data_IF_500385577728
#
_entry.id   IF_500385577728
#
_cell.length_a   1.000
_cell.length_b   1.000
_cell.length_c   1.000
_cell.angle_alpha   90.00
_cell.angle_beta   90.00
_cell.angle_gamma   90.00
#
_symmetry.space_group_name_H-M   'P 1'
#
loop_
_entity.id
_entity.type
_entity.pdbx_description
1 polymer ?
#
# COMPACT_ATOMS: atom_id res chain seq x y z
N UNK A 1 15.11 -3.79 -4.62
CA UNK A 1 14.67 -3.10 -3.92
C UNK A 1 13.19 -3.16 -3.66
N UNK A 2 12.91 -2.98 -2.52
CA UNK A 2 11.32 -3.45 -2.24
C UNK A 2 10.08 -2.32 -1.97
N UNK A 3 9.07 -2.32 -2.71
CA UNK A 3 7.97 -1.59 -2.60
C UNK A 3 7.14 -2.20 -2.06
N UNK A 4 6.19 -1.27 -0.83
CA UNK A 4 5.13 -1.59 -0.26
C UNK A 4 3.77 -0.45 -0.96
N UNK A 5 2.86 -1.73 -1.77
CA UNK A 5 1.29 -1.23 -2.24
C UNK A 5 0.78 -0.65 -1.46
N UNK A 6 0.11 0.25 -1.73
CA UNK A 6 -1.16 1.03 -1.13
C UNK A 6 -2.58 0.04 -1.54
N UNK A 7 -3.30 0.20 -1.07
CA UNK A 7 -4.14 -1.00 -1.15
C UNK A 7 -4.59 -0.65 -3.14
N UNK A 8 -5.33 0.90 -2.63
CA UNK A 8 -5.88 0.93 -4.37
C UNK A 8 -4.53 0.30 -5.59
N UNK A 9 -3.26 0.64 -5.61
CA UNK A 9 -2.24 -0.27 -6.08
C UNK A 9 -2.53 -1.19 -6.06
N UNK A 10 -2.85 -2.01 -5.12
CA UNK A 10 -2.99 -3.59 -5.59
C UNK A 10 -3.87 -4.14 -6.26
N UNK A 11 -5.77 -3.04 -6.34
CA UNK A 11 -6.69 -3.37 -6.92
C UNK A 11 -6.51 -3.17 -8.22
N UNK A 12 -5.39 -2.08 -8.42
CA UNK A 12 -5.34 -1.86 -9.86
C UNK A 12 -4.16 -2.56 -10.65
N UNK A 13 -3.34 -2.93 -9.94
CA UNK A 13 -2.25 -3.95 -10.45
C UNK A 13 -2.86 -5.60 -10.85
N UNK A 14 -3.88 -5.89 -9.89
CA UNK A 14 -4.31 -7.23 -9.79
C UNK A 14 -5.71 -7.29 -11.24
N UNK A 15 -6.18 -6.08 -11.50
CA UNK A 15 -7.45 -5.61 -12.51
C UNK A 15 -6.64 -5.22 -13.85
N UNK A 16 -5.42 -4.89 -13.68
CA UNK A 16 -4.75 -4.48 -14.74
C UNK A 16 -5.64 -3.39 -15.48
N UNK A 17 -5.81 -2.75 -14.31
CA UNK A 17 -6.32 -0.78 -14.55
C UNK A 17 -5.29 -0.21 -15.05
N UNK A 18 -5.79 0.52 -16.31
CA UNK A 18 -5.17 1.60 -16.92
C UNK A 18 -4.62 2.81 -15.97
N UNK A 19 -5.34 3.33 -15.10
CA UNK A 19 -4.84 4.33 -13.91
C UNK A 19 -3.37 4.00 -13.62
N UNK A 20 -3.03 2.70 -12.92
CA UNK A 20 -1.98 2.52 -12.94
C UNK A 20 -0.90 3.19 -14.06
N UNK A 21 0.04 3.43 -14.17
CA UNK A 21 0.86 3.64 -14.94
C UNK A 21 1.57 3.54 -15.59
N UNK A 22 2.41 3.66 -16.78
CA UNK A 22 3.46 2.92 -17.16
C UNK A 22 4.76 3.19 -16.45
N UNK A 23 5.42 3.74 -16.05
CA UNK A 23 6.45 4.37 -14.81
C UNK A 23 6.16 3.56 -13.24
N UNK A 24 5.01 3.39 -12.92
CA UNK A 24 4.59 2.47 -12.10
C UNK A 24 4.76 1.22 -12.17
N UNK A 25 4.24 0.78 -13.21
CA UNK A 25 4.67 -0.95 -14.24
C UNK A 25 6.32 -1.20 -13.97
N UNK A 26 6.87 -0.43 -14.69
CA UNK A 26 8.04 -0.83 -15.03
C UNK A 26 8.60 -0.82 -13.18
N UNK A 27 8.33 0.04 -12.71
CA UNK A 27 9.70 -0.23 -11.26
C UNK A 27 8.38 -1.33 -10.28
N UNK A 28 7.54 -1.67 -10.76
CA UNK A 28 6.78 -2.84 -10.11
C UNK A 28 7.86 -4.30 -10.43
N UNK A 29 7.33 -4.21 -11.88
CA UNK A 29 8.63 -5.04 -12.77
C UNK A 29 10.25 -5.14 -12.26
N UNK A 30 10.72 -4.11 -11.40
CA UNK A 30 12.00 -4.01 -11.94
C UNK A 30 12.49 -4.62 -10.19
N UNK A 31 11.23 -4.74 -9.37
CA UNK A 31 11.13 -4.21 -8.00
C UNK A 31 11.90 -5.99 -7.73
N UNK A 32 12.64 -5.96 -6.34
CA UNK A 32 12.80 -7.07 -5.91
C UNK A 32 12.06 -7.83 -5.05
N UNK A 33 11.21 -7.03 -4.41
CA UNK A 33 10.59 -7.71 -3.47
C UNK A 33 9.00 -6.29 -3.61
N UNK A 34 7.68 -6.60 -4.24
CA UNK A 34 6.73 -6.42 -3.87
C UNK A 34 5.24 -6.67 -2.92
N UNK A 35 5.21 -6.13 -1.77
CA UNK A 35 4.59 -6.16 -0.68
C UNK A 35 3.16 -5.42 -0.54
N UNK A 36 2.64 -6.77 -0.27
CA UNK A 36 1.08 -6.04 0.27
C UNK A 36 1.12 -6.27 2.09
N UNK A 37 0.39 -5.03 2.81
CA UNK A 37 0.14 -5.00 4.41
C UNK A 37 -1.15 -5.94 3.97
N UNK A 38 -1.27 -6.87 5.28
CA UNK A 38 -2.31 -7.47 5.41
C UNK A 38 -3.56 -6.67 6.09
N UNK A 39 -2.85 -5.52 6.41
CA UNK A 39 -4.26 -4.21 6.94
C UNK A 39 -4.96 -4.01 5.93
N UNK A 40 -4.32 -3.75 4.42
CA UNK A 40 -4.73 -3.45 3.10
C UNK A 40 -6.09 -4.25 2.99
N UNK A 41 -5.60 -5.53 3.04
CA UNK A 41 -6.74 -6.84 2.92
C UNK A 41 -7.77 -6.23 4.11
N UNK A 42 -7.41 -6.04 5.47
CA UNK A 42 -8.22 -6.05 6.09
C UNK A 42 -9.22 -4.60 5.87
N UNK A 43 -8.85 -3.69 5.13
CA UNK A 43 -9.66 -2.50 4.50
C UNK A 43 -10.66 -3.11 3.60
N UNK A 44 -9.88 -4.03 2.96
CA UNK A 44 -10.42 -4.22 1.01
C UNK A 44 -11.99 -5.11 1.96
N UNK A 45 -11.64 -6.14 2.95
CA UNK A 45 -13.06 -7.12 3.05
C UNK A 45 -13.38 -5.69 3.90
N UNK A 46 -13.18 -4.52 4.94
CA UNK A 46 -14.11 -4.12 5.11
C UNK A 46 -15.65 -3.32 4.07
N UNK A 47 -14.37 -2.86 2.90
CA UNK A 47 -15.08 -2.18 1.96
C UNK A 47 -16.17 -3.17 1.47
N UNK A 48 -16.19 -4.87 1.17
CA UNK A 48 -16.50 -5.23 0.31
C UNK A 48 -17.89 -5.61 1.52
N UNK A 49 -18.01 -6.15 2.71
CA UNK A 49 -18.35 -6.15 3.64
C UNK A 49 -19.74 -5.11 3.55
N UNK A 50 -19.50 -3.75 4.29
CA UNK A 50 -20.21 -2.17 3.16
C UNK A 50 -20.74 -2.25 1.85
N UNK A 51 -20.75 -3.07 0.64
CA UNK A 51 -21.12 -3.14 0.03
C UNK A 51 -20.17 -2.16 -1.32
N UNK A 52 -19.25 -1.80 -0.83
CA UNK A 52 -18.79 -0.16 -1.21
C UNK A 52 -17.67 -0.75 -2.36
N UNK A 53 -17.44 -1.90 -2.43
CA UNK A 53 -15.93 -2.87 -3.47
C UNK A 53 -16.72 -3.89 -3.72
N UNK A 54 -16.30 -4.31 -5.08
CA UNK A 54 -16.52 -5.46 -5.38
C UNK A 54 -15.02 -6.43 -5.73
N UNK A 55 -15.04 -7.46 -5.30
CA UNK A 55 -13.84 -8.26 -5.60
C UNK A 55 -13.80 -9.76 -5.48
N UNK A 56 -13.00 -10.29 -6.36
CA UNK A 56 -13.18 -11.94 -6.41
C UNK A 56 -13.05 -12.42 -4.63
N UNK A 57 -13.80 -13.64 -4.36
CA UNK A 57 -13.47 -14.02 -3.23
C UNK A 57 -12.34 -14.59 -2.97
N UNK A 58 -11.54 -15.30 -3.95
CA UNK A 58 -10.22 -15.82 -3.39
C UNK A 58 -9.36 -14.35 -3.87
N UNK A 59 -9.76 -13.14 -3.33
CA UNK A 59 -8.68 -12.29 -3.41
C UNK A 59 -6.81 -12.53 -2.86
N UNK A 60 -6.59 -13.09 -1.81
CA UNK A 60 -5.73 -13.34 -1.19
C UNK A 60 -4.96 -14.22 -1.96
N UNK A 61 -5.89 -15.29 -2.43
CA UNK A 61 -4.54 -16.09 -3.34
C UNK A 61 -4.45 -15.33 -5.11
N UNK A 62 -5.31 -14.61 -5.42
CA UNK A 62 -4.56 -14.11 -6.08
C UNK A 62 -3.98 -12.69 -6.28
N UNK A 63 -3.65 -12.33 -5.41
CA UNK A 63 -2.28 -11.22 -4.62
C UNK A 63 -0.85 -12.27 -4.25
N UNK A 64 -1.37 -13.29 -3.79
CA UNK A 64 -0.17 -14.43 -3.67
C UNK A 64 0.58 -14.78 -5.49
N UNK A 65 -0.59 -15.35 -5.79
CA UNK A 65 -0.49 -15.72 -7.62
C UNK A 65 -0.02 -14.61 -8.17
N UNK A 66 0.01 -13.10 -8.14
CA UNK A 66 0.79 -12.32 -8.70
C UNK A 66 2.05 -12.41 -8.67
N UNK A 67 2.82 -12.70 -7.37
CA UNK A 67 3.99 -13.06 -7.60
C UNK A 67 4.24 -11.82 -6.29
N UNK A 68 2.89 -10.69 -5.59
CA UNK A 68 3.15 -10.20 -4.45
C UNK A 68 3.28 -11.19 -2.89
N UNK A 69 4.25 -10.40 -2.18
CA UNK A 69 4.50 -10.81 -0.65
C UNK A 69 3.48 -10.22 0.29
N UNK A 70 3.13 -10.80 1.61
CA UNK A 70 3.12 -10.24 2.23
C UNK A 70 3.78 -9.80 3.30
N UNK A 71 3.29 -8.47 4.03
CA UNK A 71 4.09 -7.96 5.18
C UNK A 71 3.02 -7.50 6.20
N UNK A 72 3.06 -8.52 7.32
CA UNK A 72 1.80 -8.24 8.49
C UNK A 72 2.57 -7.28 9.30
N UNK A 73 1.42 -6.63 10.20
CA UNK A 73 1.63 -5.66 10.53
C UNK A 73 1.99 -6.40 12.14
N UNK A 74 3.46 -6.09 12.82
CA UNK A 74 3.47 -6.43 13.77
C UNK A 74 3.16 -5.46 15.05
N UNK A 75 4.42 -6.23 16.25
CA UNK A 75 4.07 -4.73 17.34
C UNK A 75 4.72 -3.60 17.11
N UNK A 76 6.08 -4.16 16.29
CA UNK A 76 6.98 -2.55 16.43
C UNK A 76 5.62 -1.64 15.06
N UNK A 77 5.49 -2.33 14.22
CA UNK A 77 4.58 -1.55 13.16
C UNK A 77 3.26 -0.54 14.18
N UNK A 78 2.52 -1.34 14.49
CA UNK A 78 1.25 -0.75 15.10
C UNK A 78 1.96 0.18 16.50
N UNK A 79 2.59 -0.09 16.81
CA UNK A 79 3.62 0.99 17.69
C UNK A 79 3.90 1.87 17.17
N UNK A 80 4.59 1.91 16.56
CA UNK A 80 5.67 3.32 15.20
C UNK A 80 3.97 4.19 14.70
N UNK A 81 3.01 3.68 14.62
CA UNK A 81 2.34 4.65 13.75
C UNK A 81 1.75 5.73 14.86
N UNK A 82 2.25 5.86 16.22
CA UNK A 82 2.14 7.07 17.08
C UNK A 82 3.06 8.52 16.77
N UNK A 83 4.72 7.82 16.07
CA UNK A 83 5.72 8.28 15.79
C UNK A 83 5.27 9.17 14.23
N UNK A 84 4.27 8.60 13.37
CA UNK A 84 3.89 9.18 12.01
C UNK A 84 3.63 10.63 12.23
N UNK A 85 4.10 11.51 11.67
CA UNK A 85 3.84 13.12 11.51
C UNK A 85 3.62 13.42 10.26
N UNK A 86 3.08 14.68 9.86
CA UNK A 86 2.40 15.42 8.70
C UNK A 86 1.62 14.66 8.17
N UNK A 87 0.73 13.64 8.37
CA UNK A 87 0.13 13.10 7.78
C UNK A 87 -1.43 14.09 7.79
N UNK A 88 -1.82 14.22 6.66
CA UNK A 88 -2.53 15.13 5.90
C UNK A 88 -4.23 14.92 6.91
N UNK A 89 -4.39 13.55 7.27
CA UNK A 89 -5.72 12.86 7.53
C UNK A 89 -5.24 11.88 8.90
N UNK A 90 -6.61 11.22 9.22
CA UNK A 90 -6.32 10.31 10.37
C UNK A 90 -6.94 9.08 9.97
N UNK A 91 -6.52 8.60 8.55
CA UNK A 91 -7.23 7.09 8.01
C UNK A 91 -5.92 6.14 8.69
N UNK A 92 -6.52 5.17 9.76
CA UNK A 92 -5.76 4.37 10.59
C UNK A 92 -5.38 3.46 9.72
N UNK A 93 -5.44 2.98 8.52
CA UNK A 93 -5.12 2.24 7.86
C UNK A 93 -3.55 3.05 6.75
N UNK A 94 -3.97 4.34 6.33
CA UNK A 94 -2.90 4.88 5.68
C UNK A 94 -1.82 5.05 6.59
N UNK A 95 -1.82 5.78 7.87
CA UNK A 95 -0.77 5.94 9.06
C UNK A 95 -0.39 4.55 9.37
N UNK A 96 -0.35 3.39 9.40
CA UNK A 96 -0.48 2.07 9.52
C UNK A 96 0.49 1.25 8.05
N UNK A 97 0.19 1.74 7.11
CA UNK A 97 1.08 1.41 6.18
C UNK A 97 2.24 2.34 6.26
N UNK A 98 2.16 3.92 6.20
CA UNK A 98 3.42 4.39 6.43
C UNK A 98 4.32 4.14 7.76
N UNK A 99 3.92 3.42 8.71
CA UNK A 99 4.10 3.03 10.07
C UNK A 99 5.22 1.71 9.32
N UNK A 100 4.70 0.95 8.33
CA UNK A 100 5.32 -0.07 8.02
C UNK A 100 6.48 0.12 7.28
N UNK A 101 6.34 1.40 6.09
CA UNK A 101 7.09 1.88 5.54
C UNK A 101 8.62 1.80 5.98
N UNK A 102 8.14 2.55 6.96
CA UNK A 102 9.08 3.63 7.97
C UNK A 102 9.94 2.85 8.26
N UNK A 103 9.23 1.25 9.12
CA UNK A 103 10.48 0.81 9.78
C UNK A 103 11.36 -0.33 9.15
N UNK A 104 10.34 -0.45 7.94
CA UNK A 104 11.19 -1.63 6.68
C UNK A 104 11.91 -0.71 6.04
N UNK A 105 12.15 0.64 5.90
CA UNK A 105 12.52 0.99 5.01
C UNK A 105 12.32 1.12 3.64
N UNK A 106 11.42 1.06 3.38
CA UNK A 106 10.95 0.64 1.96
C UNK A 106 9.97 1.71 1.54
N UNK A 107 10.04 1.87 0.32
CA UNK A 107 9.12 2.97 -0.81
C UNK A 107 7.06 2.93 -0.34
N UNK A 108 6.74 3.45 -0.44
CA UNK A 108 5.28 3.00 -0.42
C UNK A 108 4.69 3.77 -1.73
N UNK A 109 4.26 2.91 -2.78
CA UNK A 109 3.39 3.04 -3.86
C UNK A 109 2.39 3.41 -3.72
N UNK A 110 1.61 5.15 -3.86
CA UNK A 110 0.46 5.19 -3.45
C UNK A 110 -0.20 6.59 -5.15
N UNK A 111 -1.03 6.12 -4.92
CA UNK A 111 -2.11 7.38 -6.01
C UNK A 111 -2.66 8.59 -5.28
N UNK A 112 -2.60 8.67 -3.55
CA UNK A 112 -3.03 9.94 -3.26
C UNK A 112 -2.14 10.85 -3.07
N UNK A 113 -2.90 11.82 -3.37
CA UNK A 113 -2.13 13.27 -3.65
C UNK A 113 -1.79 13.78 -2.44
N UNK A 114 -2.58 13.81 -1.60
CA UNK A 114 -2.45 14.03 -0.20
C UNK A 114 -1.06 13.47 0.23
N UNK A 115 -1.34 12.25 0.29
CA UNK A 115 -0.24 11.00 0.72
C UNK A 115 1.41 11.44 -0.14
N UNK A 116 1.39 12.08 -1.34
CA UNK A 116 2.56 12.46 -2.22
C UNK A 116 3.20 13.40 -1.85
N UNK A 117 1.99 14.47 -1.43
CA UNK A 117 2.05 15.57 -1.19
C UNK A 117 2.98 15.76 0.59
N UNK A 118 2.89 14.93 1.29
CA UNK A 118 2.40 15.47 2.08
C UNK A 118 4.53 15.19 3.08
N UNK A 119 4.59 16.15 3.86
CA UNK A 119 5.92 16.02 4.80
C UNK A 119 5.77 15.68 5.87
N UNK A 120 6.17 14.39 5.69
CA UNK A 120 6.27 13.04 6.61
C UNK A 120 7.51 13.26 7.22
N UNK A 121 7.30 12.93 8.66
CA UNK A 121 8.13 13.07 10.10
C UNK A 121 8.28 11.71 10.26
N UNK A 122 8.59 10.48 10.39
CA UNK A 122 10.03 9.68 9.97
C UNK A 122 9.58 10.24 8.24
N UNK A 123 10.48 10.49 7.68
CA UNK A 123 10.18 10.58 5.62
C UNK A 123 10.30 8.99 5.43
N UNK A 124 8.94 9.10 4.17
CA UNK A 124 9.19 7.57 3.62
C UNK A 124 8.79 8.10 2.03
N UNK A 125 9.75 6.95 1.07
CA UNK A 125 9.90 7.57 -0.03
C UNK A 125 8.73 7.09 -0.76
N UNK A 126 7.83 8.12 -1.10
CA UNK A 126 6.38 7.96 -2.16
C UNK A 126 6.90 7.38 -3.26
N UNK A 127 6.63 6.95 -3.98
CA UNK A 127 6.22 6.24 -5.84
C UNK A 127 4.75 7.16 -6.12
N UNK A 128 4.69 7.81 -7.06
CA UNK A 128 3.66 7.67 -7.48
C UNK A 128 2.43 6.64 -8.62
N UNK A 129 1.79 6.13 -7.86
CA UNK A 129 1.35 4.88 -8.73
C UNK A 129 0.67 5.22 -10.05
N UNK A 130 -0.02 6.90 -10.32
CA UNK A 130 -0.39 7.26 -11.56
C UNK A 130 0.28 7.21 -12.84
N UNK A 131 1.79 7.68 -12.89
CA UNK A 131 3.02 8.23 -13.39
C UNK A 131 3.12 6.86 -13.81
#
# INVERSE_FOLDING_TARGET
>A
VTVLLDTHVVLWLLADDPRLGPRARDRLAAAGERLVSTASLWEIAIKVELGKLHVPDDLPTRITAAGLGWLEPGAVHTWAVRDVRGMPHRDPFDRLLLAQASVERVALMTADQALLDARLDPDVTRVDARR
#
